data_IF_432812040905
#
_entry.id   IF_432812040905
#
_cell.length_a   1.000
_cell.length_b   1.000
_cell.length_c   1.000
_cell.angle_alpha   90.00
_cell.angle_beta   90.00
_cell.angle_gamma   90.00
#
_symmetry.space_group_name_H-M   'P 1'
#
loop_
_entity.id
_entity.type
_entity.pdbx_description
1 polymer ?
#
# COMPACT_ATOMS: atom_id res chain seq x y z
N UNK A 1 16.39 4.02 -2.54
CA UNK A 1 15.74 2.52 -2.54
C UNK A 1 15.12 2.42 -1.47
N UNK A 2 13.90 2.01 -1.97
CA UNK A 2 13.05 2.14 -1.15
C UNK A 2 13.48 0.73 0.01
N UNK A 3 13.50 1.10 1.43
CA UNK A 3 13.86 0.69 2.20
C UNK A 3 12.58 -0.31 2.71
N UNK A 4 12.48 -1.31 2.52
CA UNK A 4 11.46 -2.36 3.11
C UNK A 4 9.82 -2.08 3.66
N UNK A 5 9.02 -2.83 2.55
CA UNK A 5 7.61 -2.25 2.95
C UNK A 5 7.49 -2.63 4.21
N UNK A 6 7.08 -2.49 5.60
CA UNK A 6 6.98 -2.34 6.74
C UNK A 6 5.51 -2.53 7.20
N UNK A 7 5.04 -3.53 8.11
CA UNK A 7 3.65 -3.75 8.77
C UNK A 7 3.20 -2.75 9.34
N UNK A 8 1.98 -2.22 9.84
CA UNK A 8 1.84 -0.72 9.98
C UNK A 8 1.98 0.59 9.80
N UNK A 9 2.81 0.48 8.55
CA UNK A 9 3.15 1.88 7.87
C UNK A 9 1.91 2.40 6.81
N UNK A 10 1.39 3.95 6.85
CA UNK A 10 1.13 4.12 5.85
C UNK A 10 1.66 4.47 4.96
N UNK A 11 0.96 4.17 3.61
CA UNK A 11 1.37 4.10 2.67
C UNK A 11 0.10 5.22 1.53
N UNK A 12 0.40 6.18 0.28
CA UNK A 12 -0.47 6.98 0.13
C UNK A 12 -0.01 6.63 -1.86
N UNK A 13 -1.50 6.41 -2.33
CA UNK A 13 -1.66 5.86 -3.96
C UNK A 13 -1.23 7.35 -4.07
N UNK A 14 -0.16 6.61 -5.41
CA UNK A 14 0.42 8.25 -6.43
C UNK A 14 -0.21 7.58 -7.69
N UNK A 15 -0.46 6.70 -8.13
CA UNK A 15 -0.77 5.51 -9.41
C UNK A 15 -2.12 4.57 -9.72
N UNK A 16 -3.05 5.01 -10.57
CA UNK A 16 -4.10 3.98 -10.39
C UNK A 16 -3.84 2.90 -10.67
N UNK A 17 -4.40 1.87 -9.34
CA UNK A 17 -4.21 0.84 -9.48
C UNK A 17 -5.75 -0.43 -9.69
N UNK A 18 -6.29 0.16 -10.19
CA UNK A 18 -7.61 -0.69 -11.14
C UNK A 18 -8.62 0.23 -10.02
N UNK A 19 -9.64 0.69 -10.49
CA UNK A 19 -10.55 1.97 -10.13
C UNK A 19 -11.54 2.12 -8.95
N UNK A 20 -11.43 0.83 -8.27
CA UNK A 20 -12.02 0.88 -6.59
C UNK A 20 -11.41 2.02 -5.40
N UNK A 21 -9.96 2.80 -5.95
CA UNK A 21 -9.44 3.84 -5.16
C UNK A 21 -8.92 4.86 -5.83
N UNK A 22 -9.24 6.52 -5.56
CA UNK A 22 -8.66 7.51 -6.05
C UNK A 22 -6.84 7.77 -5.98
N UNK A 23 -6.00 7.93 -7.02
CA UNK A 23 -4.86 8.30 -6.38
C UNK A 23 -5.20 9.53 -5.42
N UNK A 24 -4.32 9.55 -4.41
CA UNK A 24 -3.88 10.34 -3.29
C UNK A 24 -4.99 9.73 -2.23
N UNK A 25 -5.48 8.78 -1.92
CA UNK A 25 -6.29 7.59 -1.17
C UNK A 25 -5.19 7.46 -0.31
N UNK A 26 -5.42 6.49 0.63
CA UNK A 26 -4.10 6.58 2.03
C UNK A 26 -4.66 4.94 2.21
N UNK A 27 -3.98 4.08 2.53
CA UNK A 27 -4.07 2.70 2.98
C UNK A 27 -2.80 2.33 3.83
N UNK A 28 -3.40 1.57 4.99
CA UNK A 28 -2.51 1.03 5.93
C UNK A 28 -1.85 -0.32 5.45
N UNK A 29 -0.61 -0.93 5.79
CA UNK A 29 -0.20 -2.13 5.58
C UNK A 29 -0.74 -3.13 6.73
N UNK A 30 -1.00 -4.20 6.66
CA UNK A 30 -1.18 -5.06 7.42
C UNK A 30 -0.97 -6.19 7.45
N UNK A 31 -0.22 -6.90 6.39
CA UNK A 31 0.60 -8.02 6.50
C UNK A 31 1.12 -8.40 4.97
N UNK A 32 2.01 -9.34 5.20
CA UNK A 32 2.98 -9.55 3.83
C UNK A 32 2.79 -10.66 3.88
N UNK A 33 2.19 -11.62 3.05
CA UNK A 33 2.77 -13.00 2.91
C UNK A 33 3.93 -13.21 2.06
N UNK A 34 3.85 -15.01 2.55
CA UNK A 34 5.03 -15.67 1.84
C UNK A 34 5.61 -15.32 0.69
N UNK A 35 4.62 -14.79 -0.17
CA UNK A 35 4.58 -14.71 -1.45
C UNK A 35 4.80 -13.53 -1.80
N UNK A 36 5.09 -12.63 -0.99
CA UNK A 36 5.67 -11.31 -1.13
C UNK A 36 4.29 -10.50 -2.19
N UNK A 37 2.64 -10.87 -1.43
CA UNK A 37 1.60 -10.15 -1.34
C UNK A 37 1.54 -9.00 -0.42
N UNK A 38 1.14 -8.05 -0.56
CA UNK A 38 0.90 -7.17 0.65
C UNK A 38 -0.70 -6.62 0.95
N UNK A 39 -1.29 -6.89 2.07
CA UNK A 39 -2.63 -6.77 2.28
C UNK A 39 -2.68 -5.55 2.72
N UNK A 40 -3.31 -4.55 2.61
CA UNK A 40 -3.66 -3.07 3.14
C UNK A 40 -4.77 -2.82 3.29
N UNK A 41 -5.32 -2.44 4.51
CA UNK A 41 -6.77 -1.42 4.47
C UNK A 41 -6.93 -0.13 4.30
N UNK A 42 -7.91 0.22 3.48
CA UNK A 42 -8.27 1.51 3.06
C UNK A 42 -8.85 2.12 3.87
N UNK A 43 -9.16 3.60 3.24
CA UNK A 43 -9.73 4.51 4.81
C UNK A 43 -11.50 4.59 4.89
N UNK A 44 -11.61 3.47 4.28
CA UNK A 44 -12.98 3.09 4.43
C UNK A 44 -13.17 1.64 4.84
N UNK A 45 -12.09 0.96 5.47
CA UNK A 45 -11.87 -0.08 5.69
C UNK A 45 -12.02 -1.38 5.40
N UNK A 46 -12.12 -1.30 3.73
CA UNK A 46 -11.87 -2.38 3.21
C UNK A 46 -10.54 -2.95 2.91
N UNK A 47 -10.35 -3.77 2.49
CA UNK A 47 -9.27 -5.41 2.76
C UNK A 47 -8.69 -5.16 1.06
N UNK A 48 -7.85 -4.74 0.69
CA UNK A 48 -7.13 -5.47 -0.55
C UNK A 48 -5.80 -5.92 -0.70
N UNK A 49 -5.08 -6.59 -1.89
CA UNK A 49 -3.72 -7.11 -1.82
C UNK A 49 -3.17 -6.76 -3.00
N UNK A 50 -1.59 -6.18 -2.35
CA UNK A 50 -1.30 -5.96 -3.74
C UNK A 50 0.52 -6.86 -4.18
N UNK A 51 0.98 -7.19 -4.78
CA UNK A 51 2.20 -7.75 -4.50
C UNK A 51 3.10 -6.89 -4.43
N UNK A 52 3.98 -7.26 -3.50
CA UNK A 52 4.90 -6.19 -3.37
C UNK A 52 5.63 -5.28 -4.56
N UNK A 53 6.28 -5.65 -5.38
CA UNK A 53 6.32 -5.15 -6.67
C UNK A 53 5.60 -3.89 -7.41
N UNK A 54 4.21 -4.19 -7.20
CA UNK A 54 3.06 -2.87 -7.55
C UNK A 54 3.29 -2.29 -6.42
N UNK A 55 2.94 -2.52 -5.03
CA UNK A 55 2.67 -1.48 -4.12
C UNK A 55 4.00 -0.31 -3.99
N UNK A 56 5.37 -1.12 -4.40
CA UNK A 56 6.32 0.08 -4.43
C UNK A 56 6.62 1.14 -5.64
N UNK A 57 5.70 0.59 -6.71
CA UNK A 57 5.76 1.17 -7.84
C UNK A 57 4.62 2.47 -7.70
N UNK A 58 3.27 1.95 -7.86
CA UNK A 58 1.72 3.07 -7.28
C UNK A 58 2.31 3.69 -6.04
N UNK A 59 2.95 3.43 -5.13
CA UNK A 59 2.61 3.76 -3.83
C UNK A 59 3.68 4.63 -3.27
N UNK A 60 3.59 5.97 -2.60
CA UNK A 60 4.98 6.25 -1.21
C UNK A 60 4.62 5.98 -0.06
N UNK A 61 5.34 5.81 0.75
CA UNK A 61 5.10 5.99 2.03
C UNK A 61 5.49 7.19 2.56
N UNK A 62 4.13 7.06 3.57
CA UNK A 62 4.50 8.48 4.31
C UNK A 62 5.29 8.64 5.41
N UNK A 63 6.08 8.83 5.58
CA UNK A 63 7.21 8.90 6.35
C UNK A 63 6.28 10.36 7.28
N UNK A 64 6.29 9.70 8.68
CA UNK A 64 5.98 10.36 9.69
C UNK A 64 7.11 11.37 9.83
N UNK A 65 6.74 12.92 10.04
CA UNK A 65 7.55 13.71 10.38
C UNK A 65 7.15 14.22 11.85
#
# INVERSE_FOLDING_TARGET
MMDSITVGAKVRLTENVGGDYPVGELATILYIDDLDNVFVEWSDGKLTSFPEQRLLKCFEKLNKV
#
